data_IF_795970101137
#
_entry.id   IF_795970101137
#
_cell.length_a   1.000
_cell.length_b   1.000
_cell.length_c   1.000
_cell.angle_alpha   90.00
_cell.angle_beta   90.00
_cell.angle_gamma   90.00
#
_symmetry.space_group_name_H-M   'P 1'
#
loop_
_entity.id
_entity.type
_entity.pdbx_description
1 polymer ?
#
# COMPACT_ATOMS: atom_id res chain seq x y z
N UNK A 1 17.31 16.10 5.53
CA UNK A 1 18.24 15.31 5.19
C UNK A 1 18.19 13.91 6.03
N UNK A 2 18.26 12.59 5.06
CA UNK A 2 18.03 12.75 3.74
C UNK A 2 16.62 12.73 3.12
N UNK A 3 16.97 13.08 1.94
CA UNK A 3 16.03 13.08 1.05
C UNK A 3 15.66 12.14 0.14
N UNK A 4 15.00 12.04 -0.80
CA UNK A 4 14.75 11.27 -2.12
C UNK A 4 14.13 12.52 -3.08
N UNK A 5 15.19 11.86 -4.75
CA UNK A 5 14.53 12.91 -5.66
C UNK A 5 14.05 11.63 -6.44
N UNK A 6 13.04 12.19 -6.97
CA UNK A 6 12.29 11.31 -7.99
C UNK A 6 11.91 11.85 -9.25
N UNK A 7 12.32 12.07 -10.45
CA UNK A 7 12.50 12.94 -12.00
C UNK A 7 10.51 12.18 -12.46
N UNK A 8 9.65 12.66 -12.93
CA UNK A 8 8.84 12.42 -13.30
C UNK A 8 8.93 11.64 -14.64
N UNK A 9 8.12 10.83 -14.89
CA UNK A 9 8.81 10.21 -16.42
C UNK A 9 9.59 9.47 -16.83
N UNK A 10 9.97 9.07 -15.51
CA UNK A 10 11.16 8.16 -15.65
C UNK A 10 10.93 6.79 -15.03
N UNK A 11 11.54 5.38 -16.25
CA UNK A 11 11.72 4.56 -15.38
C UNK A 11 12.30 3.59 -14.73
N UNK A 12 12.43 2.91 -14.00
CA UNK A 12 13.45 2.28 -12.98
C UNK A 12 14.57 2.88 -11.77
N UNK A 13 14.03 4.30 -11.17
CA UNK A 13 14.28 5.19 -10.77
C UNK A 13 15.58 5.94 -11.25
N UNK A 14 15.61 5.94 -12.89
CA UNK A 14 16.72 6.81 -13.84
C UNK A 14 16.24 8.30 -13.25
N UNK A 15 17.82 8.96 -13.15
CA UNK A 15 17.95 9.87 -12.72
C UNK A 15 17.55 10.45 -11.47
N UNK A 16 16.86 9.14 -10.14
CA UNK A 16 16.85 9.57 -8.62
C UNK A 16 17.82 9.18 -8.24
N UNK A 17 17.50 9.39 -6.89
CA UNK A 17 18.39 8.87 -6.21
C UNK A 17 18.31 9.47 -4.38
N UNK A 18 18.93 8.98 -3.69
CA UNK A 18 19.30 9.56 -2.18
C UNK A 18 20.24 10.84 -2.16
N UNK A 19 20.05 11.85 -1.32
CA UNK A 19 20.72 13.19 -1.11
C UNK A 19 21.08 13.30 0.19
N UNK A 20 21.84 13.25 0.86
CA UNK A 20 22.25 13.13 2.32
C UNK A 20 23.19 14.60 2.44
N UNK A 21 23.24 15.48 1.61
CA UNK A 21 23.43 16.57 1.46
C UNK A 21 22.97 17.83 0.47
N UNK A 22 23.21 19.27 0.51
CA UNK A 22 22.95 20.34 -0.18
C UNK A 22 23.23 19.98 -1.80
N UNK A 23 24.74 19.76 -1.54
CA UNK A 23 25.33 19.49 -3.14
C UNK A 23 24.63 18.09 -3.83
N UNK A 24 24.80 17.06 -3.13
CA UNK A 24 24.05 16.00 -3.97
C UNK A 24 23.09 16.20 -4.25
N UNK A 25 21.84 17.06 -3.45
CA UNK A 25 20.51 16.81 -4.21
C UNK A 25 20.38 18.29 -5.30
N UNK A 26 21.43 19.13 -5.11
CA UNK A 26 21.62 19.94 -6.41
C UNK A 26 22.06 18.77 -7.90
N UNK A 27 22.90 18.03 -7.45
CA UNK A 27 23.56 17.73 -8.68
C UNK A 27 22.57 16.35 -9.14
N UNK A 28 21.47 15.39 -8.27
CA UNK A 28 20.91 14.64 -8.47
C UNK A 28 19.78 15.38 -9.33
N UNK A 29 19.00 16.71 -8.58
CA UNK A 29 18.17 17.24 -9.41
C UNK A 29 18.25 18.23 -10.99
N UNK A 30 19.29 18.49 -10.98
CA UNK A 30 19.54 18.94 -12.19
C UNK A 30 19.49 17.50 -12.79
N UNK A 31 20.56 16.54 -12.95
CA UNK A 31 20.27 15.54 -13.85
C UNK A 31 18.65 14.36 -14.24
N UNK A 32 17.93 14.67 -12.78
CA UNK A 32 16.80 14.18 -12.99
C UNK A 32 16.04 15.43 -13.35
N UNK A 33 16.21 16.62 -13.81
CA UNK A 33 15.44 17.52 -14.46
C UNK A 33 15.51 17.17 -16.23
N UNK A 34 16.96 17.21 -16.59
CA UNK A 34 17.20 16.70 -17.81
C UNK A 34 16.32 15.42 -18.42
N UNK A 35 16.60 14.11 -17.70
CA UNK A 35 16.21 12.98 -17.59
C UNK A 35 14.43 12.97 -17.72
N UNK A 36 13.60 13.67 -17.13
CA UNK A 36 12.66 13.89 -17.13
C UNK A 36 11.75 14.66 -18.30
N UNK A 37 11.02 13.75 -19.25
CA UNK A 37 10.21 14.90 -20.10
C UNK A 37 9.64 15.91 -19.72
N UNK A 38 9.07 15.84 -18.63
CA UNK A 38 8.54 17.17 -18.37
C UNK A 38 9.39 18.36 -17.44
N UNK A 39 10.51 18.17 -17.34
CA UNK A 39 11.17 18.61 -16.33
C UNK A 39 11.06 18.75 -14.94
N UNK A 40 10.33 17.64 -14.21
CA UNK A 40 9.81 17.79 -13.51
C UNK A 40 10.63 17.14 -12.05
N UNK A 41 10.81 17.19 -11.14
CA UNK A 41 11.34 16.29 -9.73
C UNK A 41 10.75 16.79 -8.84
N UNK A 42 10.05 15.50 -8.05
CA UNK A 42 9.97 15.36 -7.05
C UNK A 42 10.70 15.32 -5.58
N UNK A 43 10.80 15.97 -4.65
CA UNK A 43 11.59 15.81 -3.45
C UNK A 43 10.55 15.12 -2.40
N UNK A 44 11.46 14.18 -1.97
CA UNK A 44 10.73 13.53 -0.97
C UNK A 44 11.28 13.42 0.51
N UNK A 45 10.58 13.17 2.13
CA UNK A 45 11.34 12.86 2.99
C UNK A 45 11.84 11.15 2.42
N UNK A 46 13.26 11.20 3.09
CA UNK A 46 13.34 9.53 2.82
C UNK A 46 12.41 8.98 4.53
N UNK A 47 12.24 7.78 3.93
CA UNK A 47 11.34 6.99 4.84
C UNK A 47 12.57 5.71 4.70
N UNK A 48 13.66 5.34 4.44
CA UNK A 48 14.44 4.72 4.48
C UNK A 48 15.10 3.91 5.67
N UNK A 49 14.66 2.20 6.01
CA UNK A 49 14.77 2.22 7.02
C UNK A 49 13.30 1.89 7.96
N UNK A 50 12.24 2.39 7.66
CA UNK A 50 11.03 1.80 8.06
C UNK A 50 10.31 1.15 8.14
N UNK A 51 9.58 0.49 8.27
CA UNK A 51 8.70 -0.85 8.47
C UNK A 51 7.66 -0.40 7.38
N UNK A 52 7.68 -1.29 6.24
CA UNK A 52 6.84 -1.28 5.30
C UNK A 52 5.37 -2.12 5.69
N UNK A 53 4.20 -1.76 6.10
CA UNK A 53 2.90 -2.66 6.04
C UNK A 53 1.57 -2.21 5.29
N UNK A 54 1.33 -3.08 5.06
CA UNK A 54 -0.26 -3.46 3.63
C UNK A 54 -1.34 -3.84 4.59
N UNK A 55 -2.19 -2.88 3.71
CA UNK A 55 -3.69 -3.50 4.11
C UNK A 55 -4.32 -3.86 2.75
N UNK A 56 -4.65 -5.01 2.93
CA UNK A 56 -5.79 -5.99 2.23
C UNK A 56 -7.67 -5.51 2.07
N UNK A 57 -7.85 -4.21 1.45
CA UNK A 57 -9.02 -4.05 1.81
C UNK A 57 -10.31 -4.45 0.37
N UNK A 58 -11.38 -4.64 0.54
CA UNK A 58 -12.70 -5.06 -0.29
C UNK A 58 -13.14 -3.61 -0.02
N UNK A 59 -14.04 -2.86 -0.76
CA UNK A 59 -15.36 -1.99 -0.89
C UNK A 59 -16.23 -2.40 -1.75
N UNK A 60 -17.46 -2.01 -1.48
CA UNK A 60 -18.09 -2.15 -2.61
C UNK A 60 -18.98 -0.30 -2.95
N UNK A 61 -20.36 -0.62 -3.42
CA UNK A 61 -20.68 0.36 -4.46
C UNK A 61 -21.44 0.81 -3.21
N UNK A 62 -22.03 0.49 -1.86
CA UNK A 62 -22.94 0.67 -0.80
C UNK A 62 -21.99 1.34 0.34
N UNK A 63 -20.59 1.41 0.12
CA UNK A 63 -19.38 2.11 1.03
C UNK A 63 -19.01 0.49 2.41
N UNK A 64 -19.77 -0.40 2.15
CA UNK A 64 -19.26 -1.78 2.79
C UNK A 64 -17.80 -1.60 2.64
N UNK A 65 -17.12 -1.98 3.95
CA UNK A 65 -15.89 -2.26 3.79
C UNK A 65 -15.37 -3.43 4.37
N UNK A 66 -14.43 -4.37 4.05
CA UNK A 66 -14.07 -5.03 4.66
C UNK A 66 -12.06 -4.76 4.74
N UNK A 67 -11.53 -5.26 5.58
CA UNK A 67 -10.02 -5.22 5.67
C UNK A 67 -9.95 -7.24 5.90
N UNK A 68 -9.04 -7.46 4.50
CA UNK A 68 -8.82 -8.60 4.51
C UNK A 68 -8.27 -8.86 5.43
N UNK A 69 -6.82 -8.49 5.00
CA UNK A 69 -5.77 -9.08 5.54
C UNK A 69 -4.38 -7.97 5.90
N UNK A 70 -3.71 -8.24 6.97
CA UNK A 70 -2.80 -7.24 7.34
C UNK A 70 -1.61 -7.63 6.57
N UNK A 71 -0.88 -7.29 6.30
CA UNK A 71 0.40 -8.19 5.74
C UNK A 71 2.40 -7.06 6.27
N UNK A 72 2.74 -7.43 6.56
CA UNK A 72 3.96 -7.05 7.44
C UNK A 72 5.06 -7.44 6.92
N UNK A 73 6.27 -6.14 6.00
CA UNK A 73 6.98 -6.57 5.21
C UNK A 73 8.08 -6.90 6.01
N UNK A 74 8.94 -8.01 6.28
CA UNK A 74 9.88 -7.92 6.95
C UNK A 74 11.48 -7.35 6.73
N UNK A 75 11.32 -6.73 5.42
CA UNK A 75 12.66 -6.62 4.64
C UNK A 75 12.10 -4.87 5.18
N UNK A 76 12.65 -3.64 5.42
CA UNK A 76 12.63 -2.26 5.44
C UNK A 76 12.47 -1.46 3.84
N UNK A 77 11.20 -0.81 4.22
CA UNK A 77 10.82 -0.05 2.89
C UNK A 77 12.66 0.73 2.29
N UNK A 78 12.34 0.67 0.98
CA UNK A 78 13.41 0.35 0.27
C UNK A 78 14.15 -0.23 -0.63
N UNK A 79 13.45 -1.60 -0.12
CA UNK A 79 13.42 -3.11 -0.85
C UNK A 79 12.14 -3.48 -1.85
N UNK A 80 12.12 -3.48 -3.12
CA UNK A 80 10.69 -3.59 -3.74
C UNK A 80 10.12 -4.70 -3.25
N UNK A 81 8.25 -4.34 -2.98
CA UNK A 81 7.75 -5.33 -2.42
C UNK A 81 7.77 -6.64 -3.04
N UNK A 82 7.61 -6.74 -4.17
CA UNK A 82 7.41 -7.84 -4.89
C UNK A 82 9.33 -8.97 -4.55
N UNK A 83 10.36 -8.07 -4.07
CA UNK A 83 11.42 -9.35 -3.72
C UNK A 83 11.51 -9.00 -1.73
N UNK A 84 10.57 -8.53 -1.64
CA UNK A 84 10.82 -8.62 -0.23
C UNK A 84 10.12 -9.83 0.86
N UNK A 85 10.74 -10.37 1.50
CA UNK A 85 10.06 -11.27 2.88
C UNK A 85 9.07 -10.69 2.94
N UNK A 86 7.70 -11.23 3.41
CA UNK A 86 6.23 -10.31 4.08
C UNK A 86 6.06 -11.57 4.81
N UNK A 87 5.22 -11.19 5.83
CA UNK A 87 4.07 -12.46 6.79
C UNK A 87 2.75 -11.82 7.01
N UNK A 88 1.94 -12.53 6.71
CA UNK A 88 0.27 -12.22 6.97
C UNK A 88 -0.43 -13.64 7.67
N UNK A 89 -0.81 -12.64 8.34
CA UNK A 89 -1.20 -11.68 9.43
C UNK A 89 -0.17 -10.83 10.33
N UNK A 90 -0.19 -9.92 10.29
CA UNK A 90 0.93 -9.38 10.95
C UNK A 90 0.97 -9.99 12.19
N UNK A 91 3.12 -10.34 12.59
CA UNK A 91 3.17 -10.64 13.63
C UNK A 91 3.32 -9.97 14.59
N UNK A 92 4.19 -8.78 14.45
CA UNK A 92 5.19 -7.85 15.61
C UNK A 92 4.22 -6.53 16.09
N UNK A 93 3.12 -6.14 14.75
CA UNK A 93 2.79 -5.16 14.72
C UNK A 93 1.47 -5.16 16.13
N UNK A 94 1.71 -3.61 16.68
CA UNK A 94 0.75 -4.02 18.02
C UNK A 94 -0.88 -3.48 17.36
N UNK A 95 -1.96 -4.45 18.19
CA UNK A 95 -3.13 -3.78 18.18
C UNK A 95 -3.82 -2.76 17.66
N UNK A 96 -2.99 -1.65 18.35
CA UNK A 96 -3.55 -0.09 18.52
C UNK A 96 -3.18 0.43 16.85
N UNK A 97 -2.56 0.01 16.12
CA UNK A 97 -1.52 0.36 14.93
C UNK A 97 -2.02 -0.56 14.12
N UNK A 98 -2.29 -1.63 14.02
CA UNK A 98 -3.57 -2.17 13.11
C UNK A 98 -4.67 -1.36 13.22
N UNK A 99 -5.35 -1.47 14.33
CA UNK A 99 -6.40 -0.44 14.27
C UNK A 99 -6.76 0.35 13.50
N UNK A 100 -5.24 1.45 13.51
CA UNK A 100 -5.04 2.90 13.35
C UNK A 100 -4.91 2.41 11.79
N UNK A 101 -4.29 1.64 11.08
CA UNK A 101 -4.15 1.86 9.82
C UNK A 101 -5.46 1.10 8.92
N UNK A 102 -6.26 -0.02 9.68
CA UNK A 102 -7.68 -0.24 8.94
C UNK A 102 -8.59 0.74 9.24
N UNK A 103 -8.16 1.95 10.09
CA UNK A 103 -9.30 3.41 9.62
C UNK A 103 -9.05 4.29 8.58
N UNK A 104 -7.52 4.62 9.09
CA UNK A 104 -6.77 4.96 7.50
C UNK A 104 -6.76 4.54 6.57
N UNK A 105 -6.95 3.18 5.70
CA UNK A 105 -6.91 2.73 4.87
C UNK A 105 -8.47 2.60 4.36
N UNK A 106 -9.57 2.34 5.40
CA UNK A 106 -11.09 2.60 4.71
C UNK A 106 -11.13 4.07 4.49
N UNK A 107 -10.81 5.01 5.30
CA UNK A 107 -10.98 6.56 4.65
C UNK A 107 -10.15 6.71 3.28
N UNK A 108 -9.06 6.33 2.79
CA UNK A 108 -8.67 6.39 1.98
C UNK A 108 -9.17 5.90 0.55
N UNK A 109 -9.55 4.57 1.01
CA UNK A 109 -10.06 3.55 -0.17
C UNK A 109 -11.60 4.38 -0.53
N UNK A 110 -12.15 4.47 0.74
CA UNK A 110 -13.78 6.01 0.35
C UNK A 110 -13.39 6.92 -0.56
N UNK A 111 -12.59 7.67 0.08
CA UNK A 111 -12.27 8.72 -0.92
C UNK A 111 -11.84 9.03 -1.97
N UNK A 112 -11.01 7.71 -2.49
CA UNK A 112 -10.72 7.49 -3.99
C UNK A 112 -12.34 7.06 -4.56
N UNK A 113 -12.55 6.14 -3.53
CA UNK A 113 -14.47 5.50 -4.97
C UNK A 113 -14.15 4.04 -5.07
N UNK A 114 -12.72 3.81 -4.83
CA UNK A 114 -12.31 2.27 -5.09
C UNK A 114 -13.98 0.95 -5.27
N UNK A 115 -14.21 0.83 -5.86
CA UNK A 115 -14.86 -0.72 -5.73
C UNK A 115 -14.43 -2.12 -6.29
N UNK A 116 -14.20 -2.59 -5.16
CA UNK A 116 -13.28 -3.63 -5.42
C UNK A 116 -12.09 -3.67 -4.38
N UNK A 117 -11.22 -4.65 -5.15
CA UNK A 117 -9.59 -5.61 -3.75
C UNK A 117 -9.41 -4.23 -4.26
N UNK A 118 -8.24 -3.65 -3.09
CA UNK A 118 -7.56 -2.45 -3.21
C UNK A 118 -6.48 -2.93 -1.88
N UNK A 119 -5.29 -2.34 -2.37
CA UNK A 119 -4.12 -2.71 -1.65
C UNK A 119 -3.61 -1.22 -1.10
N UNK A 120 -3.15 -1.08 0.22
CA UNK A 120 -2.95 0.23 0.40
C UNK A 120 -1.41 0.04 1.71
N UNK A 121 -0.68 0.66 1.23
CA UNK A 121 0.73 0.47 1.64
C UNK A 121 1.31 1.62 2.28
N UNK A 122 1.48 1.46 3.79
CA UNK A 122 1.93 2.35 4.93
C UNK A 122 3.65 2.04 4.72
N UNK A 123 4.44 3.28 5.28
CA UNK A 123 5.91 2.96 6.18
C UNK A 123 5.50 3.63 7.76
N UNK A 124 5.84 2.71 8.39
CA UNK A 124 5.68 3.10 9.85
C UNK A 124 6.93 3.35 10.63
N UNK A 125 7.38 4.94 11.23
CA UNK A 125 8.44 4.72 11.96
C UNK A 125 8.05 4.44 13.50
N UNK A 126 8.96 3.15 14.05
CA UNK A 126 8.53 2.38 15.06
C UNK A 126 9.15 3.36 16.38
N UNK A 127 10.45 4.23 15.95
CA UNK A 127 10.80 5.29 16.93
C UNK A 127 10.18 6.42 17.38
N UNK A 128 9.11 7.06 16.35
CA UNK A 128 8.72 8.04 16.53
C UNK A 128 6.79 8.27 16.70
N UNK A 129 6.79 6.57 16.27
CA UNK A 129 4.89 5.97 15.59
C UNK A 129 4.40 6.75 14.79
N UNK A 130 5.06 7.37 13.92
CA UNK A 130 4.47 8.62 12.88
C UNK A 130 4.20 6.64 11.34
N UNK A 131 3.17 7.36 10.86
CA UNK A 131 2.66 6.39 9.92
C UNK A 131 2.60 7.64 8.61
N UNK A 132 3.40 7.00 7.46
CA UNK A 132 2.74 7.52 6.14
C UNK A 132 2.33 6.76 5.38
N UNK A 133 1.75 7.32 4.13
CA UNK A 133 1.06 6.67 3.05
C UNK A 133 1.84 6.56 2.02
N UNK A 134 2.52 5.27 1.83
CA UNK A 134 3.62 5.31 0.59
C UNK A 134 2.51 5.09 -1.11
N UNK A 135 1.57 4.01 -1.12
CA UNK A 135 0.87 4.57 -2.24
C UNK A 135 -0.61 3.73 -1.82
N UNK A 136 -1.21 3.65 -2.71
CA UNK A 136 -2.52 2.92 -3.14
C UNK A 136 -2.61 2.68 -4.56
N UNK A 137 -2.73 0.99 -4.40
CA UNK A 137 -3.19 0.12 -5.58
C UNK A 137 -4.37 0.02 -5.85
N UNK A 138 -5.16 0.59 -6.52
CA UNK A 138 -6.98 0.32 -6.48
C UNK A 138 -7.28 -1.11 -7.36
N UNK A 139 -6.37 -2.64 -7.62
CA UNK A 139 -6.35 -3.78 -8.05
C UNK A 139 -6.49 -5.02 -7.00
N UNK A 140 -6.59 -5.97 -7.45
CA UNK A 140 -6.08 -7.11 -6.58
C UNK A 140 -4.38 -6.96 -7.42
N UNK A 141 -3.64 -7.72 -6.07
CA UNK A 141 -2.46 -7.54 -6.50
C UNK A 141 -1.73 -8.69 -6.59
N UNK A 142 -0.32 -9.38 -5.90
CA UNK A 142 0.77 -9.98 -5.68
C UNK A 142 0.09 -10.40 -4.17
N UNK A 143 0.08 -9.40 -3.43
CA UNK A 143 -0.61 -9.02 -1.71
C UNK A 143 -1.84 -9.68 -1.63
N UNK A 144 -2.61 -9.35 -2.61
CA UNK A 144 -3.81 -9.77 -2.28
C UNK A 144 -3.78 -11.64 -2.65
N UNK A 145 -3.34 -12.49 -3.61
CA UNK A 145 -3.09 -13.89 -3.65
C UNK A 145 -2.46 -13.68 -1.89
N UNK A 146 -1.81 -13.68 -1.82
CA UNK A 146 -1.23 -14.02 -0.45
C UNK A 146 -2.09 -13.81 0.69
N UNK A 147 -3.10 -12.64 0.67
CA UNK A 147 -3.86 -12.37 1.45
C UNK A 147 -5.23 -13.96 1.32
N UNK A 148 -5.26 -13.89 0.06
CA UNK A 148 -6.43 -14.78 0.00
C UNK A 148 -6.27 -16.21 0.21
N UNK A 149 -5.06 -16.56 0.46
CA UNK A 149 -3.92 -18.02 1.19
C UNK A 149 -4.14 -18.06 2.51
N UNK A 150 -3.93 -16.62 3.07
CA UNK A 150 -3.98 -16.91 4.53
C UNK A 150 -5.29 -16.85 4.97
N UNK A 151 -6.11 -16.02 4.78
CA UNK A 151 -7.51 -15.89 5.62
C UNK A 151 -8.29 -16.95 5.19
N UNK A 152 -8.28 -17.25 3.50
CA UNK A 152 -9.19 -18.11 3.00
C UNK A 152 -10.23 -17.37 2.40
N UNK A 153 -9.86 -15.71 1.91
CA UNK A 153 -11.09 -15.09 1.36
C UNK A 153 -10.41 -14.82 0.02
N UNK A 154 -11.48 -14.96 -0.84
CA UNK A 154 -11.42 -15.24 -2.06
C UNK A 154 -11.36 -13.63 -2.67
N UNK A 155 -9.93 -12.63 -2.95
CA UNK A 155 -10.55 -11.63 -2.92
C UNK A 155 -10.86 -11.18 -4.56
N UNK A 156 -9.86 -12.21 -5.32
CA UNK A 156 -10.49 -11.70 -6.73
C UNK A 156 -11.66 -12.31 -7.06
N UNK A 157 -12.66 -13.25 -6.48
CA UNK A 157 -13.51 -13.49 -6.87
C UNK A 157 -14.79 -12.41 -6.61
N UNK A 158 -14.40 -12.26 -5.30
CA UNK A 158 -15.69 -11.05 -5.07
C UNK A 158 -15.14 -9.60 -5.65
N UNK A 159 -14.38 -9.14 -5.60
CA UNK A 159 -13.91 -8.06 -6.48
C UNK A 159 -14.70 -8.39 -7.89
N UNK A 160 -14.70 -9.25 -8.69
CA UNK A 160 -15.01 -9.19 -10.09
C UNK A 160 -16.40 -9.19 -9.96
N UNK A 161 -17.43 -9.83 -8.69
CA UNK A 161 -18.86 -9.70 -8.41
C UNK A 161 -18.68 -8.45 -7.88
N UNK A 162 -18.15 -7.72 -7.44
CA UNK A 162 -18.84 -5.97 -6.93
C UNK A 162 -18.56 -5.21 -8.24
N UNK A 163 -17.56 -5.90 -9.26
CA UNK A 163 -16.84 -4.87 -10.35
C UNK A 163 -18.68 -5.53 -11.68
N UNK A 164 -19.31 -6.21 -11.43
CA UNK A 164 -20.34 -6.60 -12.06
C UNK A 164 -21.44 -6.16 -11.29
N UNK A 165 -21.85 -5.49 -10.58
CA UNK A 165 -22.45 -4.70 -9.54
C UNK A 165 -23.18 -5.19 -8.69
N UNK A 166 -23.10 -6.82 -7.95
CA UNK A 166 -23.38 -7.05 -6.72
C UNK A 166 -22.64 -6.31 -5.26
N UNK A 167 -23.05 -6.48 -4.50
CA UNK A 167 -22.82 -5.49 -3.04
C UNK A 167 -22.10 -6.85 -2.11
N UNK A 168 -21.63 -6.72 -0.98
CA UNK A 168 -20.85 -7.35 -0.03
C UNK A 168 -22.09 -8.75 0.18
N UNK A 169 -23.08 -7.92 0.49
CA UNK A 169 -24.67 -8.22 1.32
C UNK A 169 -25.10 -9.43 0.63
N UNK A 170 -24.78 -9.09 -0.84
CA UNK A 170 -25.63 -9.90 -1.64
C UNK A 170 -24.58 -11.28 -1.85
N UNK A 171 -23.37 -11.45 -1.94
CA UNK A 171 -22.32 -12.03 -2.18
C UNK A 171 -22.51 -13.61 -1.31
N UNK A 172 -22.87 -14.45 -1.31
CA UNK A 172 -22.39 -15.80 -0.26
C UNK A 172 -21.58 -16.28 -0.24
N UNK A 173 -21.20 -15.88 1.33
CA UNK A 173 -19.92 -16.57 1.68
C UNK A 173 -19.80 -17.93 1.80
N UNK A 174 -18.55 -18.74 1.04
CA UNK A 174 -18.73 -19.77 0.93
C UNK A 174 -18.13 -21.01 1.80
N UNK A 175 -17.93 -20.42 3.30
CA UNK A 175 -17.70 -21.34 4.35
C UNK A 175 -18.93 -21.68 4.97
N UNK A 176 -19.26 -19.98 5.83
CA UNK A 176 -20.42 -20.39 6.66
C UNK A 176 -21.72 -18.95 6.57
N UNK A 177 -21.47 -18.48 5.23
CA UNK A 177 -22.64 -18.02 5.23
C UNK A 177 -22.61 -16.56 5.79
N UNK A 178 -21.70 -15.83 6.50
CA UNK A 178 -21.27 -15.10 6.93
C UNK A 178 -19.68 -14.25 6.73
N UNK A 179 -20.09 -12.93 6.70
CA UNK A 179 -18.98 -11.66 6.47
C UNK A 179 -18.15 -11.01 7.54
N UNK A 180 -19.09 -11.80 8.67
CA UNK A 180 -18.50 -10.48 10.16
C UNK A 180 -17.42 -10.97 10.69
N UNK A 181 -16.18 -12.18 10.26
CA UNK A 181 -15.28 -12.96 10.94
C UNK A 181 -14.40 -11.83 10.21
N UNK A 182 -14.37 -10.63 9.42
CA UNK A 182 -13.33 -10.37 8.27
C UNK A 182 -12.94 -8.73 8.90
#
# INVERSE_FOLDING_TARGET
FPVVVRPAYTMGGTGGGFCYNVEELRTICSNGLELSMTHQCLIEESILGWEELEVEVVRDAKNQMIAICFIENIDPVGVHTGDSFCAAPFLTISKDLENRLKEQAFKIVESIGVIGGTNVQFAHDPKSDRVVIIEINPRTSRSSALASKATGFPIAFVSAKLAAGLTLDQIPYWRDGSLEKY
#
